data_IF_276277092468
#
_entry.id   IF_276277092468
#
_cell.length_a   1.000
_cell.length_b   1.000
_cell.length_c   1.000
_cell.angle_alpha   90.00
_cell.angle_beta   90.00
_cell.angle_gamma   90.00
#
_symmetry.space_group_name_H-M   'P 1'
#
loop_
_entity.id
_entity.type
_entity.pdbx_description
1 polymer ?
#
# COMPACT_ATOMS: atom_id res chain seq x y z
N UNK A 1 -6.04 -12.22 -7.65
CA UNK A 1 -4.94 -12.69 -8.43
C UNK A 1 -4.11 -11.34 -8.70
N UNK A 2 -2.99 -11.57 -9.75
CA UNK A 2 -2.66 -10.43 -10.01
C UNK A 2 -2.99 -9.61 -10.95
N UNK A 3 -3.04 -8.51 -10.97
CA UNK A 3 -3.29 -7.19 -12.16
C UNK A 3 -1.78 -6.24 -12.32
N UNK A 4 -1.60 -6.11 -14.05
CA UNK A 4 -0.46 -5.79 -14.17
C UNK A 4 -0.80 -4.23 -14.37
N UNK A 5 -1.97 -3.83 -14.68
CA UNK A 5 -2.21 -2.17 -14.60
C UNK A 5 -2.54 -1.42 -13.12
N UNK A 6 -2.77 -2.30 -11.92
CA UNK A 6 -2.68 -2.20 -10.59
C UNK A 6 -1.05 -1.75 -10.65
N UNK A 7 -0.41 -3.06 -10.76
CA UNK A 7 0.81 -2.89 -10.58
C UNK A 7 1.96 -1.77 -11.22
N UNK A 8 1.65 -1.31 -12.33
CA UNK A 8 1.89 -0.06 -13.25
C UNK A 8 1.98 1.39 -12.09
N UNK A 9 0.05 1.58 -11.83
CA UNK A 9 -0.39 2.56 -11.19
C UNK A 9 0.44 2.94 -9.39
N UNK A 10 0.85 1.74 -8.75
CA UNK A 10 1.87 1.13 -7.93
C UNK A 10 3.44 1.99 -7.89
N UNK A 11 3.83 1.47 -9.26
CA UNK A 11 5.02 1.77 -9.76
C UNK A 11 4.90 3.14 -10.01
N UNK A 12 4.36 3.97 -10.09
CA UNK A 12 3.90 5.22 -10.61
C UNK A 12 4.40 5.90 -9.67
N UNK A 13 3.27 5.91 -8.13
CA UNK A 13 3.19 6.41 -7.34
C UNK A 13 4.25 6.40 -7.14
N UNK A 14 4.94 4.68 -6.38
CA UNK A 14 5.76 4.91 -5.35
C UNK A 14 7.38 5.68 -5.69
N UNK A 15 7.05 5.62 -7.43
CA UNK A 15 8.21 6.64 -7.41
C UNK A 15 8.55 8.04 -7.21
N UNK A 16 6.95 8.75 -6.74
CA UNK A 16 7.33 9.64 -5.92
C UNK A 16 8.07 10.39 -4.74
N UNK A 17 8.42 9.06 -3.89
CA UNK A 17 8.87 9.10 -2.65
C UNK A 17 8.21 9.79 -1.51
N UNK A 18 7.21 9.59 -2.06
CA UNK A 18 5.80 10.54 -0.95
C UNK A 18 5.27 9.25 0.56
N UNK A 19 5.13 9.85 1.62
CA UNK A 19 4.56 9.17 2.50
C UNK A 19 3.22 9.46 2.51
N UNK A 20 2.68 8.90 1.48
CA UNK A 20 1.03 9.47 1.49
C UNK A 20 0.58 8.89 0.25
N UNK A 21 -1.24 8.43 0.31
CA UNK A 21 -1.54 7.54 -0.67
C UNK A 21 -1.98 8.53 -1.72
N UNK A 22 -2.09 7.54 -3.02
CA UNK A 22 -2.12 8.25 -3.96
C UNK A 22 -3.81 8.78 -4.08
N UNK A 23 -3.54 10.29 -4.58
CA UNK A 23 -4.87 11.19 -4.38
C UNK A 23 -5.81 10.65 -6.02
N UNK A 24 -5.52 10.22 -6.77
CA UNK A 24 -6.39 9.64 -7.95
C UNK A 24 -6.99 8.43 -7.93
N UNK A 25 -6.58 7.88 -6.88
CA UNK A 25 -7.04 6.10 -6.39
C UNK A 25 -8.57 6.11 -6.34
N UNK A 26 -9.40 6.94 -5.67
CA UNK A 26 -10.76 7.20 -5.22
C UNK A 26 -11.24 7.94 -5.58
N UNK A 27 -11.00 8.73 -7.12
CA UNK A 27 -11.29 9.52 -8.38
C UNK A 27 -12.20 8.37 -9.59
N UNK A 28 -13.36 8.36 -9.72
CA UNK A 28 -14.00 6.91 -10.29
C UNK A 28 -13.35 7.36 -11.78
N UNK A 29 -12.92 5.84 -12.12
CA UNK A 29 -12.60 5.59 -13.14
C UNK A 29 -11.22 6.63 -13.76
N UNK A 30 -10.56 6.60 -13.13
CA UNK A 30 -9.05 7.59 -13.25
C UNK A 30 -8.00 6.57 -12.90
N UNK A 31 -7.83 5.35 -12.32
CA UNK A 31 -7.26 4.56 -11.39
C UNK A 31 -6.56 3.48 -12.47
N UNK A 32 -7.66 2.80 -12.67
CA UNK A 32 -7.79 1.90 -13.57
C UNK A 32 -9.00 1.23 -14.70
N UNK A 33 -8.42 0.73 -15.51
CA UNK A 33 -9.93 0.86 -16.66
C UNK A 33 -11.07 -0.21 -16.34
N UNK A 34 -10.81 -1.03 -15.26
CA UNK A 34 -12.00 -1.78 -14.68
C UNK A 34 -12.34 -1.53 -13.34
N UNK A 35 -11.76 -1.00 -12.77
CA UNK A 35 -11.98 -0.77 -11.42
C UNK A 35 -12.77 0.58 -11.53
N UNK A 36 -13.86 1.06 -10.34
CA UNK A 36 -14.61 2.18 -9.92
C UNK A 36 -13.35 2.89 -8.91
N UNK A 37 -12.79 2.48 -8.09
CA UNK A 37 -11.97 2.98 -7.39
C UNK A 37 -10.63 1.70 -6.99
N UNK A 38 -9.29 2.16 -6.25
CA UNK A 38 -8.66 1.18 -6.15
C UNK A 38 -8.49 1.70 -4.24
N UNK A 39 -8.00 0.32 -3.98
CA UNK A 39 -7.52 0.53 -2.34
C UNK A 39 -5.93 0.45 -2.93
N UNK A 40 -5.25 0.68 -1.32
CA UNK A 40 -3.90 0.73 -1.46
C UNK A 40 -3.94 0.71 0.12
N UNK A 41 -2.38 -0.20 0.00
CA UNK A 41 -0.98 -0.28 1.08
C UNK A 41 0.19 0.37 0.75
N UNK A 42 0.86 1.18 1.81
CA UNK A 42 2.05 1.68 1.83
C UNK A 42 2.92 1.03 2.93
N UNK A 43 3.92 0.68 2.47
CA UNK A 43 4.89 0.40 3.24
C UNK A 43 6.35 1.36 3.35
N UNK A 44 7.16 1.41 4.43
CA UNK A 44 7.78 2.56 4.46
C UNK A 44 8.68 1.80 5.19
N UNK A 45 10.27 2.47 4.90
CA UNK A 45 11.19 1.99 5.84
C UNK A 45 12.61 2.04 5.30
N UNK A 46 13.59 1.77 5.82
CA UNK A 46 14.91 1.94 5.56
C UNK A 46 16.09 1.35 6.67
N UNK A 47 17.53 0.77 5.87
CA UNK A 47 17.64 1.03 4.42
C UNK A 47 16.59 -0.14 3.91
N UNK A 48 17.18 0.04 2.21
CA UNK A 48 16.01 -0.96 1.33
C UNK A 48 16.61 -2.94 1.89
N UNK A 49 17.69 -2.77 2.60
CA UNK A 49 18.43 -4.23 3.49
C UNK A 49 17.02 -4.58 4.05
N UNK A 50 16.04 -3.79 5.06
CA UNK A 50 15.08 -4.22 6.07
C UNK A 50 14.16 -4.68 5.10
N UNK A 51 14.08 -4.39 3.53
CA UNK A 51 12.87 -4.67 3.12
C UNK A 51 12.98 -6.28 2.04
N UNK A 52 11.29 -6.87 2.62
CA UNK A 52 10.84 -7.85 1.98
C UNK A 52 9.44 -7.90 1.77
N UNK A 53 9.17 -8.50 0.71
CA UNK A 53 7.66 -8.29 0.23
C UNK A 53 6.86 -9.36 2.04
N UNK A 54 7.25 -10.16 2.30
CA UNK A 54 6.98 -10.91 3.47
C UNK A 54 6.87 -9.69 4.71
N UNK A 55 7.86 -9.31 4.72
CA UNK A 55 8.03 -8.50 5.83
C UNK A 55 7.04 -7.52 6.08
N UNK A 56 6.72 -6.68 4.95
CA UNK A 56 6.05 -5.56 4.63
C UNK A 56 4.25 -6.12 4.62
N UNK A 57 3.92 -6.94 3.91
CA UNK A 57 2.73 -7.88 4.54
C UNK A 57 2.60 -8.44 5.81
N UNK A 58 3.46 -8.89 6.53
CA UNK A 58 3.49 -9.18 7.79
C UNK A 58 3.12 -8.21 9.03
N UNK A 59 3.96 -7.04 8.38
CA UNK A 59 4.06 -5.65 9.62
C UNK A 59 2.07 -5.53 9.15
N UNK A 60 1.88 -5.04 8.06
CA UNK A 60 0.24 -4.74 7.67
C UNK A 60 -0.88 -5.45 8.58
N UNK A 61 -0.65 -7.35 8.38
CA UNK A 61 -1.17 -8.24 9.02
C UNK A 61 -1.11 -8.19 10.34
N UNK A 62 -0.12 -7.24 11.25
CA UNK A 62 0.19 -7.46 12.41
C UNK A 62 -0.40 -6.10 13.33
N UNK A 63 -1.14 -5.33 12.28
CA UNK A 63 -2.25 -4.84 13.00
C UNK A 63 -3.82 -5.03 13.65
N UNK A 64 -4.36 -6.70 12.50
CA UNK A 64 -5.10 -7.22 13.24
C UNK A 64 -5.29 -7.61 14.66
N UNK A 65 -4.00 -7.33 15.44
CA UNK A 65 -3.78 -7.75 16.93
C UNK A 65 -4.80 -6.19 17.74
N UNK A 66 -4.93 -5.35 16.92
CA UNK A 66 -5.88 -3.94 17.80
C UNK A 66 -6.90 -4.14 16.99
N UNK A 67 -7.36 -5.07 15.78
CA UNK A 67 -8.86 -4.65 15.04
C UNK A 67 -9.99 -5.87 15.94
N UNK A 68 -10.80 -5.64 16.12
CA UNK A 68 -12.90 -6.15 16.71
C UNK A 68 -13.27 -6.42 15.54
N UNK A 69 -13.52 -7.74 14.95
CA UNK A 69 -14.45 -8.14 14.23
C UNK A 69 -15.73 -7.64 14.58
N UNK A 70 -16.13 -8.13 15.84
CA UNK A 70 -17.27 -7.95 15.92
C UNK A 70 -18.13 -6.78 16.10
N UNK A 71 -17.60 -5.70 15.68
CA UNK A 71 -18.09 -4.37 16.30
C UNK A 71 -17.11 -3.31 15.18
N UNK A 72 -16.55 -3.98 14.38
CA UNK A 72 -15.58 -3.19 13.20
C UNK A 72 -14.69 -2.37 13.87
N UNK A 73 -14.41 -2.15 15.08
CA UNK A 73 -13.47 -1.76 15.65
C UNK A 73 -11.84 -1.45 15.55
N UNK A 74 -10.90 -0.43 15.41
CA UNK A 74 -9.90 -0.29 16.14
C UNK A 74 -9.19 0.44 16.76
N UNK A 75 -8.25 0.00 17.51
CA UNK A 75 -7.60 0.64 18.67
C UNK A 75 -6.60 1.56 18.10
N UNK A 76 -6.29 1.01 16.85
CA UNK A 76 -4.65 1.80 16.61
C UNK A 76 -4.76 1.99 15.33
N UNK A 77 -4.07 1.32 14.13
CA UNK A 77 -4.01 1.82 12.61
C UNK A 77 -4.68 0.17 12.54
N UNK A 78 -5.29 0.39 11.51
CA UNK A 78 -6.14 -1.37 10.75
C UNK A 78 -6.21 -0.78 9.87
N UNK A 79 -5.76 0.15 9.10
CA UNK A 79 -6.26 -0.34 7.38
C UNK A 79 -5.81 -0.70 6.84
N UNK A 80 -4.14 -0.95 6.97
CA UNK A 80 -3.77 -2.19 6.21
C UNK A 80 -4.27 -3.68 6.40
N UNK A 81 -4.33 -4.13 7.21
CA UNK A 81 -4.78 -5.36 7.69
C UNK A 81 -6.58 -5.27 7.32
N UNK A 82 -7.01 -4.38 7.84
CA UNK A 82 -8.67 -4.34 6.57
C UNK A 82 -8.59 -4.34 5.53
N UNK A 83 -8.34 -3.29 4.06
CA UNK A 83 -7.49 -4.02 3.10
C UNK A 83 -7.41 -5.64 2.59
N UNK A 84 -5.94 -6.00 3.63
CA UNK A 84 -5.92 -7.30 3.49
C UNK A 84 -7.11 -8.34 3.78
N UNK A 85 -7.94 -8.12 4.56
CA UNK A 85 -8.92 -9.00 4.69
C UNK A 85 -10.45 -8.43 3.92
N UNK A 86 -10.10 -7.72 2.63
CA UNK A 86 -11.26 -7.07 2.26
C UNK A 86 -11.57 -8.16 1.17
N UNK A 87 -13.03 -8.52 1.28
CA UNK A 87 -13.56 -9.48 0.93
C UNK A 87 -13.87 -9.05 -0.91
N UNK A 88 -14.39 -8.81 -0.95
CA UNK A 88 -14.50 -7.53 -2.62
C UNK A 88 -13.24 -7.65 -3.23
N UNK A 89 -11.89 -7.33 -2.57
CA UNK A 89 -10.86 -7.11 -3.51
C UNK A 89 -10.30 -8.64 -4.16
N UNK A 90 -10.39 -8.61 -5.18
CA UNK A 90 -9.93 -9.60 -5.63
C UNK A 90 -8.60 -9.93 -6.44
N UNK A 91 -8.10 -8.29 -6.90
CA UNK A 91 -7.30 -8.28 -7.58
C UNK A 91 -6.08 -7.23 -7.38
N UNK A 92 -4.78 -7.73 -7.49
CA UNK A 92 -3.74 -6.65 -6.66
C UNK A 92 -2.32 -6.52 -7.51
N UNK A 93 -1.83 -5.40 -7.45
CA UNK A 93 -0.30 -5.29 -8.35
C UNK A 93 0.36 -4.39 -7.34
N UNK A 94 1.68 -4.95 -7.17
CA UNK A 94 2.51 -4.19 -6.20
C UNK A 94 3.52 -3.66 -6.84
N UNK A 95 4.56 -2.13 -6.43
CA UNK A 95 5.91 -2.27 -6.79
C UNK A 95 6.83 -1.44 -5.59
N UNK A 96 7.60 -2.05 -5.62
CA UNK A 96 8.93 -0.92 -4.64
C UNK A 96 9.76 -0.45 -5.12
N UNK A 97 10.23 0.70 -4.28
CA UNK A 97 11.25 2.04 -5.01
C UNK A 97 12.51 2.30 -4.09
N UNK A 98 13.42 2.09 -4.09
CA UNK A 98 13.96 2.81 -3.42
C UNK A 98 14.42 4.28 -3.82
N UNK A 99 14.37 5.61 -2.73
CA UNK A 99 14.32 6.87 -2.82
C UNK A 99 15.72 7.28 -2.28
N UNK A 100 16.42 7.28 -3.27
CA UNK A 100 18.21 8.25 -3.00
C UNK A 100 18.21 8.94 -2.26
N UNK A 101 17.27 9.90 -2.26
CA UNK A 101 17.37 11.15 -1.24
C UNK A 101 16.33 10.93 -0.11
N UNK A 102 15.62 9.99 0.10
CA UNK A 102 14.45 10.03 1.59
C UNK A 102 12.97 10.25 1.05
N UNK A 103 12.08 9.38 1.54
CA UNK A 103 10.59 9.92 1.48
C UNK A 103 9.93 10.50 2.11
N UNK A 104 10.05 11.29 1.19
CA UNK A 104 9.15 13.09 1.63
C UNK A 104 7.95 12.70 3.01
N UNK A 105 8.37 13.52 3.64
CA UNK A 105 7.15 13.27 5.06
C UNK A 105 7.84 12.02 6.05
N UNK A 106 8.49 11.47 5.94
CA UNK A 106 8.85 10.02 6.50
C UNK A 106 10.84 10.29 6.85
N UNK A 107 11.64 10.08 6.09
CA UNK A 107 12.80 9.98 6.18
C UNK A 107 13.57 11.04 5.36
N UNK A 108 14.79 11.28 5.90
CA UNK A 108 16.20 12.01 4.76
C UNK A 108 16.86 10.76 4.28
N UNK A 109 17.18 9.77 5.20
CA UNK A 109 18.19 8.52 4.90
C UNK A 109 18.30 8.06 3.44
N UNK A 110 19.10 8.35 2.50
CA UNK A 110 19.64 7.65 0.72
C UNK A 110 18.82 5.86 1.65
N UNK A 111 18.74 5.63 0.51
CA UNK A 111 17.89 4.46 0.36
C UNK A 111 16.75 3.71 1.08
N UNK A 112 16.35 4.98 1.58
CA UNK A 112 14.83 4.94 2.24
C UNK A 112 14.04 4.41 1.02
N UNK A 113 12.99 3.33 1.68
CA UNK A 113 12.43 2.06 0.69
C UNK A 113 10.53 2.59 1.11
N UNK A 114 9.96 2.44 -0.56
CA UNK A 114 8.85 2.35 -0.45
C UNK A 114 7.84 1.47 -1.40
N UNK A 115 6.96 0.54 -0.65
CA UNK A 115 6.68 -0.55 -1.31
C UNK A 115 5.11 -0.18 -1.37
N UNK A 116 4.05 -0.24 -2.32
CA UNK A 116 2.78 0.05 -2.68
C UNK A 116 2.55 -1.08 -3.01
N UNK A 117 1.17 -1.64 -2.88
CA UNK A 117 0.54 -2.24 -2.92
C UNK A 117 -1.32 -1.71 -3.72
N UNK A 118 -1.64 -1.78 -4.80
CA UNK A 118 -2.87 -1.33 -5.20
C UNK A 118 -4.23 -2.52 -5.07
N UNK A 119 -5.14 -2.31 -4.76
CA UNK A 119 -6.52 -3.58 -4.57
C UNK A 119 -7.70 -3.37 -5.62
N UNK A 120 -7.69 -4.21 -6.47
CA UNK A 120 -8.90 -3.62 -7.78
C UNK A 120 -10.43 -4.20 -6.29
N UNK A 121 -11.17 -3.35 -6.69
CA UNK A 121 -12.79 -3.40 -6.27
C UNK A 121 -12.43 -3.72 -4.51
N UNK A 122 -12.07 -2.30 -4.09
CA UNK A 122 -12.30 -2.14 -2.31
C UNK A 122 -12.98 -0.71 -2.30
#
# INVERSE_FOLDING_TARGET
>A
SWDDSLARGARSWARHCKASHNPVLQQVGRSHPEFRRVGENIWLGAPYSAFTVESAIHTWNKEGADYTHQNQSCARICGHYTQLMWATSYKIGCAVHVCSRGIDNFSTNPESTIFVCDYGDA
#
